data_IF_945727703796
#
_entry.id   IF_945727703796
#
_cell.length_a   1.000
_cell.length_b   1.000
_cell.length_c   1.000
_cell.angle_alpha   90.00
_cell.angle_beta   90.00
_cell.angle_gamma   90.00
#
_symmetry.space_group_name_H-M   'P 1'
#
loop_
_entity.id
_entity.type
_entity.pdbx_description
1 polymer ?
#
# COMPACT_ATOMS: atom_id res chain seq x y z
N UNK A 1 -20.28 -5.16 -19.63
CA UNK A 1 -20.47 -4.92 -17.78
C UNK A 1 -21.01 -3.89 -17.15
N UNK A 2 -21.75 -4.06 -15.66
CA UNK A 2 -22.04 -2.72 -15.00
C UNK A 2 -21.34 -1.87 -14.86
N UNK A 3 -21.70 -1.24 -14.05
CA UNK A 3 -20.93 0.13 -13.07
C UNK A 3 -20.82 -1.00 -11.43
N UNK A 4 -22.02 -1.71 -11.40
CA UNK A 4 -21.53 -2.36 -10.18
C UNK A 4 -20.39 -3.20 -9.85
N UNK A 5 -20.75 -3.93 -11.06
CA UNK A 5 -19.20 -4.95 -11.41
C UNK A 5 -18.02 -4.54 -11.44
N UNK A 6 -18.05 -3.28 -12.13
CA UNK A 6 -16.77 -2.27 -12.49
C UNK A 6 -16.18 -2.38 -11.01
N UNK A 7 -16.87 -1.80 -10.55
CA UNK A 7 -16.50 -0.78 -9.06
C UNK A 7 -17.40 -1.61 -7.88
N UNK A 8 -16.89 -2.46 -6.95
CA UNK A 8 -17.19 -2.57 -5.60
C UNK A 8 -16.86 -1.74 -5.14
N UNK A 9 -16.78 -1.28 -3.92
CA UNK A 9 -16.19 -0.24 -3.13
C UNK A 9 -16.67 -0.58 -1.64
N UNK A 10 -15.53 -0.76 -0.81
CA UNK A 10 -15.53 -0.92 0.71
C UNK A 10 -14.91 -0.19 1.54
N UNK A 11 -15.77 0.50 1.92
CA UNK A 11 -15.21 1.58 2.93
C UNK A 11 -14.90 1.01 4.92
N UNK A 12 -14.10 1.35 5.07
CA UNK A 12 -13.99 1.08 6.54
C UNK A 12 -13.24 2.27 7.22
N UNK A 13 -13.72 2.42 8.31
CA UNK A 13 -13.80 3.60 9.12
C UNK A 13 -12.56 3.09 10.57
N UNK A 14 -11.16 3.29 11.13
CA UNK A 14 -10.66 3.01 11.71
C UNK A 14 -10.52 4.57 12.59
N UNK A 15 -11.05 4.55 13.96
CA UNK A 15 -10.93 5.54 14.95
C UNK A 15 -9.54 6.07 14.90
N UNK A 16 -8.62 5.28 15.36
CA UNK A 16 -7.58 5.68 15.45
C UNK A 16 -6.35 4.81 14.76
N UNK A 17 -5.66 5.45 14.26
CA UNK A 17 -4.11 4.75 14.03
C UNK A 17 -3.22 4.60 15.48
N UNK A 18 -3.24 3.97 15.71
CA UNK A 18 -2.21 4.14 17.01
C UNK A 18 -0.88 4.19 16.91
N UNK A 19 0.00 5.40 17.59
CA UNK A 19 1.35 5.21 16.78
C UNK A 19 2.22 4.07 17.40
N UNK A 20 2.18 3.59 16.00
CA UNK A 20 3.55 2.78 16.35
C UNK A 20 4.98 3.27 16.60
N UNK A 21 5.54 2.12 17.19
CA UNK A 21 7.00 2.71 17.60
C UNK A 21 7.59 2.67 16.71
N UNK A 22 8.15 4.13 15.48
CA UNK A 22 8.99 4.19 14.67
C UNK A 22 7.95 4.52 13.32
N UNK A 23 8.40 4.72 12.13
CA UNK A 23 8.06 5.61 11.40
C UNK A 23 6.86 5.06 10.84
N UNK A 24 5.17 5.72 11.07
CA UNK A 24 4.40 4.94 10.78
C UNK A 24 3.94 5.21 9.11
N UNK A 25 4.60 6.21 8.35
CA UNK A 25 4.13 6.12 6.69
C UNK A 25 4.48 4.99 6.25
N UNK A 26 5.51 4.84 6.06
CA UNK A 26 5.51 3.44 5.22
C UNK A 26 4.66 2.47 5.37
N UNK A 27 5.02 1.98 6.79
CA UNK A 27 4.26 0.76 7.35
C UNK A 27 2.54 0.72 6.56
N UNK A 28 2.09 2.43 6.32
CA UNK A 28 0.75 2.47 6.19
C UNK A 28 0.72 2.29 4.38
N UNK A 29 1.53 3.13 4.14
CA UNK A 29 1.53 2.62 2.56
C UNK A 29 1.87 0.89 2.46
N UNK A 30 1.95 0.03 2.99
CA UNK A 30 2.69 -1.55 3.39
C UNK A 30 1.11 -1.87 3.59
N UNK A 31 0.54 -1.52 4.34
CA UNK A 31 -0.62 -1.56 4.76
C UNK A 31 -1.73 -1.93 3.25
N UNK A 32 -1.91 -0.31 2.85
CA UNK A 32 -2.80 -0.21 1.54
C UNK A 32 -2.16 -1.20 0.47
N UNK A 33 -0.74 -1.36 0.36
CA UNK A 33 -0.52 -2.41 -0.75
C UNK A 33 -0.80 -3.37 -0.35
N UNK A 34 -0.73 -4.17 0.62
CA UNK A 34 -0.88 -5.42 1.27
C UNK A 34 -3.21 -5.20 0.73
N UNK A 35 -3.74 -4.58 1.08
CA UNK A 35 -5.10 -4.09 1.36
C UNK A 35 -5.64 -4.06 -0.38
N UNK A 36 -4.89 -3.68 -1.44
CA UNK A 36 -5.24 -4.14 -2.42
C UNK A 36 -5.13 -5.38 -3.30
N UNK A 37 -3.69 -5.54 -2.91
CA UNK A 37 -3.37 -6.96 -3.34
C UNK A 37 -4.54 -8.24 -3.04
N UNK A 38 -4.70 -8.07 -1.53
CA UNK A 38 -6.08 -8.93 -1.35
C UNK A 38 -7.37 -8.59 -1.72
N UNK A 39 -7.47 -7.58 -2.37
CA UNK A 39 -8.79 -7.50 -3.17
C UNK A 39 -8.66 -7.87 -4.42
N UNK A 40 -7.38 -7.87 -5.12
CA UNK A 40 -7.22 -7.92 -6.21
C UNK A 40 -7.48 -9.62 -6.48
N UNK A 41 -6.43 -10.71 -5.10
CA UNK A 41 -6.81 -11.94 -5.12
C UNK A 41 -5.56 -12.48 -6.00
N UNK A 42 -4.33 -12.03 -6.54
CA UNK A 42 -3.44 -12.25 -6.76
C UNK A 42 -2.30 -11.37 -6.76
N UNK A 43 -0.81 -12.09 -6.80
CA UNK A 43 0.28 -11.14 -6.55
C UNK A 43 0.18 -9.89 -7.96
N UNK A 44 0.63 -8.87 -7.59
CA UNK A 44 0.20 -8.11 -8.56
C UNK A 44 1.75 -7.74 -9.73
N UNK A 45 1.26 -7.69 -10.61
CA UNK A 45 1.97 -7.60 -11.71
C UNK A 45 2.46 -6.08 -11.64
N UNK A 46 2.03 -5.13 -11.50
CA UNK A 46 2.49 -3.79 -11.39
C UNK A 46 1.89 -2.87 -10.54
N UNK A 47 2.48 -2.37 -10.00
CA UNK A 47 1.74 -1.55 -8.72
C UNK A 47 2.00 -0.16 -8.40
N UNK A 48 0.97 0.97 -9.04
CA UNK A 48 1.04 2.18 -9.06
C UNK A 48 0.67 3.09 -7.69
N UNK A 49 1.53 3.92 -7.42
CA UNK A 49 1.27 4.29 -5.95
C UNK A 49 1.02 5.78 -6.03
N UNK A 50 0.15 6.54 -5.23
CA UNK A 50 0.06 8.02 -5.55
C UNK A 50 -0.09 8.25 -3.98
N UNK A 51 0.90 9.51 -3.68
CA UNK A 51 0.70 9.81 -2.07
C UNK A 51 0.95 11.19 -2.26
N UNK A 52 -0.10 11.48 -0.75
CA UNK A 52 -0.03 13.01 -0.60
C UNK A 52 1.74 13.46 -0.20
N UNK A 53 1.91 15.03 -0.48
CA UNK A 53 3.39 15.37 -0.36
C UNK A 53 3.91 15.12 1.16
N UNK A 54 3.08 15.06 1.82
CA UNK A 54 3.99 15.02 3.44
C UNK A 54 4.37 13.80 4.03
N UNK A 55 3.29 12.44 3.40
CA UNK A 55 3.49 10.98 2.85
C UNK A 55 4.55 10.55 2.25
N UNK A 56 5.29 11.40 1.22
CA UNK A 56 5.98 10.63 0.06
C UNK A 56 7.45 11.68 1.23
N UNK A 57 7.59 12.55 1.34
CA UNK A 57 8.63 13.49 2.21
C UNK A 57 9.13 12.50 3.32
N UNK A 58 7.81 12.24 3.96
CA UNK A 58 8.67 11.31 5.24
C UNK A 58 8.81 9.75 5.55
N UNK A 59 7.96 9.19 4.33
CA UNK A 59 8.31 8.23 3.67
C UNK A 59 9.86 7.70 2.80
N UNK A 60 10.57 8.34 2.72
CA UNK A 60 11.22 7.71 1.40
C UNK A 60 12.69 7.77 1.69
N UNK A 61 12.75 8.60 3.21
CA UNK A 61 13.72 8.38 3.59
C UNK A 61 14.23 7.24 4.89
N UNK A 62 13.08 6.53 5.51
CA UNK A 62 12.85 5.79 6.70
C UNK A 62 13.64 4.50 6.81
N UNK A 63 14.02 3.97 7.26
CA UNK A 63 14.39 2.68 7.56
C UNK A 63 13.33 1.46 7.61
N UNK A 64 13.25 0.27 6.41
CA UNK A 64 12.17 -0.88 7.26
C UNK A 64 12.66 -1.25 8.07
N UNK A 65 11.78 -2.00 9.27
CA UNK A 65 12.01 -2.87 10.16
C UNK A 65 12.93 -4.35 9.62
N UNK A 66 13.61 -4.86 9.93
CA UNK A 66 13.69 -6.12 9.25
C UNK A 66 14.22 -6.56 8.40
N UNK A 67 14.59 -5.21 7.53
CA UNK A 67 15.04 -5.36 5.52
C UNK A 67 16.50 -4.94 5.85
N UNK A 68 17.12 -3.59 6.00
CA UNK A 68 18.41 -3.31 5.76
C UNK A 68 18.25 -2.45 5.35
N UNK A 69 16.85 -2.00 4.67
CA UNK A 69 16.85 -1.18 3.22
C UNK A 69 15.85 -0.03 3.76
N UNK A 70 16.38 0.91 3.48
CA UNK A 70 15.16 2.58 3.46
C UNK A 70 14.51 2.76 2.37
N UNK A 71 13.45 3.12 2.55
CA UNK A 71 12.47 4.13 1.62
C UNK A 71 11.11 3.08 0.98
N UNK A 72 10.39 3.52 0.44
CA UNK A 72 9.18 3.23 0.06
C UNK A 72 9.19 1.60 -0.71
N UNK A 73 10.38 1.87 -1.82
CA UNK A 73 10.24 0.55 -2.65
C UNK A 73 9.98 -0.71 -1.65
N UNK A 74 10.99 -0.71 -0.58
CA UNK A 74 10.97 -2.07 -0.01
C UNK A 74 9.47 -2.91 0.66
N UNK A 75 8.91 -1.47 1.37
CA UNK A 75 7.91 -1.34 2.05
C UNK A 75 6.51 -1.85 1.22
N UNK A 76 6.88 -1.40 -0.26
CA UNK A 76 5.51 -1.55 -0.77
C UNK A 76 5.69 -3.03 -1.44
N UNK A 77 7.00 -3.36 -2.01
CA UNK A 77 7.23 -5.06 -2.13
C UNK A 77 6.80 -5.95 -1.28
N UNK A 78 7.18 -5.55 -0.03
CA UNK A 78 6.78 -6.80 0.91
C UNK A 78 5.42 -6.86 0.96
N UNK A 79 4.53 -5.51 1.18
CA UNK A 79 2.95 -5.50 1.50
C UNK A 79 2.59 -6.32 0.36
N UNK A 80 3.09 -5.97 -0.60
CA UNK A 80 2.61 -7.37 -1.88
C UNK A 80 2.74 -8.70 -1.77
N UNK A 81 4.17 -9.04 -1.21
CA UNK A 81 4.29 -10.29 -1.29
C UNK A 81 3.51 -10.93 0.02
N UNK A 82 4.15 -10.24 1.22
CA UNK A 82 4.19 -10.77 2.51
C UNK A 82 2.60 -10.40 3.01
N UNK A 83 2.12 -9.04 2.89
CA UNK A 83 1.66 -8.04 3.96
C UNK A 83 0.16 -8.89 4.42
N UNK A 84 -0.53 -8.81 5.17
CA UNK A 84 -1.47 -9.11 5.62
C UNK A 84 -2.40 -7.66 6.39
N UNK A 85 -3.29 -7.75 5.54
CA UNK A 85 -3.85 -6.54 6.19
C UNK A 85 -4.57 -6.41 7.47
N UNK A 86 -4.94 -7.58 8.23
CA UNK A 86 -5.36 -7.87 9.45
C UNK A 86 -4.52 -7.32 10.37
N UNK A 87 -3.32 -7.29 10.05
CA UNK A 87 -2.40 -7.12 11.06
C UNK A 87 -2.11 -5.76 11.35
N UNK A 88 -2.78 -4.66 10.48
CA UNK A 88 -2.55 -3.05 10.64
C UNK A 88 -1.62 -3.18 10.89
N UNK A 89 -0.93 -2.03 11.39
CA UNK A 89 0.45 -1.31 11.32
C UNK A 89 1.44 -2.87 11.91
N UNK A 90 1.63 -3.28 11.90
CA UNK A 90 1.72 -4.90 12.22
C UNK A 90 1.89 -5.34 10.83
N UNK A 91 1.61 -5.32 9.44
CA UNK A 91 1.53 -5.51 8.58
C UNK A 91 2.64 -6.30 7.85
N UNK A 92 3.71 -6.04 8.22
CA UNK A 92 5.36 -6.66 7.89
C UNK A 92 5.82 -7.12 8.88
N UNK A 93 4.98 -7.86 9.85
CA UNK A 93 5.85 -8.92 10.84
C UNK A 93 5.67 -10.15 9.96
N UNK A 94 5.60 -10.47 9.78
CA UNK A 94 6.22 -11.92 8.95
C UNK A 94 6.81 -12.23 7.94
N UNK A 95 7.78 -10.68 7.68
CA UNK A 95 8.66 -10.50 7.13
C UNK A 95 10.15 -11.08 7.27
N UNK A 96 10.82 -11.96 6.65
CA UNK A 96 11.85 -12.63 6.70
C UNK A 96 13.15 -12.62 5.70
N UNK A 97 14.20 -12.90 5.40
CA UNK A 97 14.91 -13.06 4.83
C UNK A 97 14.30 -13.12 3.34
N UNK A 98 13.99 -14.35 2.99
CA UNK A 98 13.50 -14.77 1.39
C UNK A 98 12.26 -13.89 1.36
N UNK A 99 11.90 -13.24 2.19
CA UNK A 99 10.81 -12.44 1.59
C UNK A 99 11.55 -10.98 1.02
N UNK A 100 12.10 -10.84 1.74
CA UNK A 100 13.32 -9.18 1.48
C UNK A 100 14.16 -9.73 0.12
N UNK A 101 14.32 -10.82 0.24
CA UNK A 101 15.74 -10.85 -1.37
C UNK A 101 14.48 -10.80 -2.60
N UNK A 102 13.05 -11.23 -2.23
CA UNK A 102 11.79 -11.68 -3.25
C UNK A 102 11.86 -10.11 -3.83
N UNK A 103 11.39 -9.70 -2.53
CA UNK A 103 11.35 -7.68 -2.68
C UNK A 103 12.29 -6.82 -3.44
N UNK A 104 13.52 -6.97 -3.38
CA UNK A 104 14.24 -6.64 -3.78
C UNK A 104 14.34 -6.89 -5.31
N UNK A 105 14.31 -8.32 -5.49
CA UNK A 105 13.79 -8.65 -7.07
C UNK A 105 12.66 -8.19 -7.64
N UNK A 106 11.43 -7.88 -6.96
CA UNK A 106 10.19 -6.89 -7.51
C UNK A 106 11.16 -5.85 -7.73
N UNK A 107 11.31 -4.91 -6.80
CA UNK A 107 11.79 -3.94 -7.32
C UNK A 107 12.81 -3.69 -7.79
N UNK A 108 13.41 -4.50 -8.00
CA UNK A 108 14.59 -5.00 -9.69
C UNK A 108 14.05 -4.75 -11.30
N UNK A 109 12.59 -5.50 -10.72
CA UNK A 109 11.85 -5.57 -12.31
C UNK A 109 11.04 -4.14 -12.40
N UNK A 110 11.10 -3.23 -12.05
CA UNK A 110 10.60 -1.93 -11.89
C UNK A 110 9.01 -1.85 -12.10
N UNK A 111 8.60 -2.89 -11.34
CA UNK A 111 6.85 -3.02 -10.90
C UNK A 111 6.54 -1.71 -10.39
N UNK A 112 7.08 -1.06 -9.78
CA UNK A 112 6.79 -0.24 -8.77
C UNK A 112 6.36 1.36 -9.17
N UNK A 113 5.50 1.89 -9.38
CA UNK A 113 5.80 3.20 -9.60
C UNK A 113 5.23 3.79 -8.52
N UNK A 114 5.73 5.19 -7.95
CA UNK A 114 5.56 6.00 -6.86
C UNK A 114 5.32 7.46 -7.98
N UNK A 115 4.41 7.58 -7.11
CA UNK A 115 4.35 9.36 -7.91
C UNK A 115 3.41 10.40 -6.61
N UNK A 116 3.32 11.44 -7.00
CA UNK A 116 2.54 13.03 -5.87
C UNK A 116 1.24 12.93 -6.52
N UNK A 117 0.39 12.67 -5.61
CA UNK A 117 -0.97 13.01 -6.32
C UNK A 117 -1.44 14.60 -5.59
N UNK A 118 -1.67 14.77 -6.88
CA UNK A 118 -2.08 16.48 -6.65
C UNK A 118 -3.32 16.80 -6.50
N UNK A 119 -3.45 18.23 -6.14
CA UNK A 119 -5.07 18.78 -5.71
C UNK A 119 -5.88 17.95 -4.61
N UNK A 120 -4.98 17.84 -3.49
CA UNK A 120 -5.99 17.01 -2.54
C UNK A 120 -5.64 18.05 -1.25
N UNK A 121 -6.51 17.85 0.01
CA UNK A 121 -6.30 18.85 0.75
C UNK A 121 -5.90 17.98 1.94
N UNK A 122 -5.99 16.71 2.01
CA UNK A 122 -5.74 15.41 2.71
C UNK A 122 -3.80 15.51 3.38
N UNK A 123 -3.49 16.11 4.45
CA UNK A 123 -2.48 15.03 4.58
C UNK A 123 -1.69 13.92 4.86
N UNK A 124 -3.12 13.19 5.17
CA UNK A 124 -2.49 11.84 4.76
C UNK A 124 -3.44 11.48 3.74
N UNK A 125 -2.84 10.37 2.55
CA UNK A 125 -3.29 10.37 1.04
C UNK A 125 -2.77 8.96 0.42
N UNK A 126 -2.67 8.16 0.98
CA UNK A 126 -2.36 7.00 -0.03
C UNK A 126 -3.24 6.33 -0.90
N UNK A 127 -3.06 6.41 -2.50
CA UNK A 127 -3.54 5.79 -2.95
C UNK A 127 -3.05 4.42 -4.13
N UNK A 128 -3.38 3.32 -3.99
CA UNK A 128 -2.46 2.08 -4.61
C UNK A 128 -3.20 1.56 -5.34
N UNK A 129 -3.08 0.86 -7.00
CA UNK A 129 -3.42 0.14 -7.68
C UNK A 129 -2.64 -0.48 -8.47
N UNK A 130 -3.05 -1.71 -7.81
CA UNK A 130 -2.60 -3.50 -8.56
C UNK A 130 -3.24 -3.82 -9.03
N UNK A 131 -2.33 -4.26 -10.42
CA UNK A 131 -2.69 -4.96 -11.48
C UNK A 131 -2.47 -6.40 -11.79
N UNK A 132 -3.03 -6.97 -12.49
CA UNK A 132 -2.51 -8.42 -12.72
C UNK A 132 -3.54 -8.96 -14.00
N UNK A 133 -3.11 -9.19 -15.30
CA UNK A 133 -4.06 -9.53 -15.89
C UNK A 133 -4.56 -8.66 -16.26
N UNK A 134 -5.76 -9.05 -16.86
CA UNK A 134 -6.75 -7.66 -17.00
C UNK A 134 -7.45 -7.49 -15.69
N UNK A 135 -7.52 -7.88 -14.41
CA UNK A 135 -7.90 -7.48 -13.12
C UNK A 135 -6.97 -6.24 -13.13
N UNK A 136 -7.56 -5.15 -11.64
CA UNK A 136 -6.66 -4.07 -10.96
C UNK A 136 -7.71 -4.22 -9.90
N UNK A 137 -7.10 -3.68 -8.78
CA UNK A 137 -7.49 -3.07 -7.57
C UNK A 137 -6.87 -1.75 -6.95
N UNK A 138 -7.70 -1.30 -6.45
CA UNK A 138 -7.63 -0.03 -6.02
C UNK A 138 -7.72 -0.13 -4.33
N UNK A 139 -6.94 0.49 -3.26
CA UNK A 139 -7.33 0.49 -2.18
C UNK A 139 -6.70 2.17 -1.89
N UNK A 140 -7.17 3.06 -0.84
CA UNK A 140 -7.13 4.14 -0.46
C UNK A 140 -7.09 4.41 1.02
N UNK A 141 -6.26 5.11 1.57
CA UNK A 141 -6.32 5.35 2.88
C UNK A 141 -6.15 6.75 2.79
N UNK A 142 -7.08 8.00 3.52
CA UNK A 142 -7.05 9.16 3.37
C UNK A 142 -7.96 9.70 4.84
N UNK A 143 -7.36 10.66 5.19
CA UNK A 143 -7.99 11.59 6.16
C UNK A 143 -6.64 12.00 7.26
N UNK A 144 -7.41 12.97 8.25
CA UNK A 144 -7.07 13.51 9.37
C UNK A 144 -6.34 13.24 10.84
N UNK A 145 -7.78 13.50 11.61
CA UNK A 145 -8.24 12.70 12.85
C UNK A 145 -8.18 11.26 12.61
N UNK A 146 -9.18 10.78 11.61
CA UNK A 146 -9.69 9.12 11.71
C UNK A 146 -9.65 8.57 10.17
N UNK A 147 -8.77 7.73 9.70
CA UNK A 147 -8.61 7.08 9.01
C UNK A 147 -9.17 6.06 7.93
N UNK A 148 -9.56 6.78 7.14
CA UNK A 148 -10.69 5.87 6.02
C UNK A 148 -10.28 4.97 5.19
N UNK A 149 -10.83 3.88 5.59
CA UNK A 149 -9.93 2.77 3.99
C UNK A 149 -11.15 2.72 3.38
N UNK A 150 -10.92 2.86 1.76
CA UNK A 150 -11.88 2.69 0.44
C UNK A 150 -11.11 1.40 0.05
N UNK A 151 -11.57 0.51 -0.47
CA UNK A 151 -11.38 -0.75 -1.69
C UNK A 151 -12.03 -0.70 -2.61
N UNK A 152 -11.25 -0.64 -4.00
CA UNK A 152 -12.31 -0.93 -5.09
C UNK A 152 -11.81 -1.96 -6.11
N UNK A 153 -12.28 -3.08 -6.42
CA UNK A 153 -11.87 -4.06 -6.98
C UNK A 153 -12.23 -3.84 -9.09
N UNK A 154 -11.68 -4.04 -9.78
CA UNK A 154 -12.49 -3.54 -10.84
C UNK A 154 -11.49 -4.44 -12.31
N UNK A 155 -12.74 -4.76 -13.05
CA UNK A 155 -11.95 -6.01 -14.11
C UNK A 155 -12.09 -5.31 -14.82
N UNK A 156 -11.05 -5.92 -15.72
CA UNK A 156 -11.13 -5.19 -17.30
C UNK A 156 -12.15 -6.40 -18.00
#
# INVERSE_FOLDING_TARGET
>A
MTEAERKQIIALVQREVVPAIGCTEPIAVALCVAKATETLGAKPEKIDVLLSANILKNAMGVGIPGTGMIGLPIAIALGALIGKSEYQLEVLKDSNPAAVEEGKRFIGEKRIDISLKKNITEKLYIEVCCKSGGNKATAIIAGGHTTSVFYTHLRA
#
